data_IF_393784554575
#
_entry.id   IF_393784554575
#
_cell.length_a   1.000
_cell.length_b   1.000
_cell.length_c   1.000
_cell.angle_alpha   90.00
_cell.angle_beta   90.00
_cell.angle_gamma   90.00
#
_symmetry.space_group_name_H-M   'P 1'
#
loop_
_entity.id
_entity.type
_entity.pdbx_description
1 polymer ?
#
# COMPACT_ATOMS: atom_id res chain seq x y z
N UNK A 1 -6.26 17.74 -13.88
CA UNK A 1 -5.49 16.84 -13.74
C UNK A 1 -3.91 16.58 -14.26
N UNK A 2 -2.75 16.75 -13.32
CA UNK A 2 -1.73 16.71 -14.13
C UNK A 2 -1.03 15.52 -14.16
N UNK A 3 -0.27 14.92 -15.43
CA UNK A 3 0.37 14.00 -16.41
C UNK A 3 0.61 13.01 -15.31
N UNK A 4 1.30 13.32 -14.23
CA UNK A 4 2.08 12.74 -12.94
C UNK A 4 0.98 11.94 -12.26
N UNK A 5 -0.64 12.70 -11.84
CA UNK A 5 -0.96 11.63 -11.47
C UNK A 5 -1.78 10.24 -11.92
N UNK A 6 -2.14 10.87 -13.16
CA UNK A 6 -2.85 9.33 -14.30
C UNK A 6 -1.24 8.19 -14.30
N UNK A 7 -0.29 8.50 -13.97
CA UNK A 7 1.20 7.66 -14.31
C UNK A 7 0.75 7.10 -12.85
N UNK A 8 0.65 7.49 -11.61
CA UNK A 8 0.24 7.04 -10.62
C UNK A 8 -1.30 6.02 -10.29
N UNK A 9 -2.33 6.87 -10.81
CA UNK A 9 -3.41 6.00 -10.82
C UNK A 9 -3.22 4.45 -11.92
N UNK A 10 -2.86 4.53 -12.94
CA UNK A 10 -2.47 3.60 -13.71
C UNK A 10 -1.62 2.41 -12.88
N UNK A 11 -0.73 2.93 -11.92
CA UNK A 11 0.84 2.52 -11.14
C UNK A 11 -0.58 1.69 -10.31
N UNK A 12 -1.49 2.23 -9.62
CA UNK A 12 -2.41 1.91 -8.41
C UNK A 12 -3.02 0.50 -9.04
N UNK A 13 -3.90 0.96 -10.48
CA UNK A 13 -5.03 -0.92 -10.69
C UNK A 13 -3.47 -1.68 -11.37
N UNK A 14 -2.53 -1.35 -11.92
CA UNK A 14 -1.46 -2.41 -12.17
C UNK A 14 -1.12 -3.18 -10.92
N UNK A 15 -1.08 -2.89 -9.94
CA UNK A 15 -0.41 -3.58 -8.31
C UNK A 15 -1.80 -4.05 -8.03
N UNK A 16 -2.89 -3.56 -7.79
CA UNK A 16 -4.20 -4.43 -7.64
C UNK A 16 -4.46 -5.52 -8.20
N UNK A 17 -4.18 -5.68 -9.61
CA UNK A 17 -4.57 -6.95 -10.24
C UNK A 17 -3.30 -7.71 -9.86
N UNK A 18 -2.55 -7.23 -10.00
CA UNK A 18 -1.04 -8.13 -9.73
C UNK A 18 -1.01 -8.56 -8.18
N UNK A 19 -1.90 -7.44 -7.31
CA UNK A 19 -1.76 -8.24 -6.22
C UNK A 19 -2.82 -9.28 -5.22
N UNK A 20 -3.93 -9.12 -6.73
CA UNK A 20 -5.12 -10.01 -6.18
C UNK A 20 -4.93 -11.78 -7.53
N UNK A 21 -3.47 -11.64 -8.55
CA UNK A 21 -3.46 -12.59 -8.94
C UNK A 21 -2.36 -13.14 -8.25
N UNK A 22 -1.85 -12.63 -7.37
CA UNK A 22 -0.75 -13.32 -6.18
C UNK A 22 -1.05 -14.02 -5.60
N UNK A 23 -2.32 -13.73 -5.16
CA UNK A 23 -3.21 -14.38 -4.06
C UNK A 23 -4.30 -15.42 -4.53
N UNK A 24 -3.93 -15.73 -5.85
CA UNK A 24 -4.37 -16.69 -6.97
C UNK A 24 -3.51 -18.17 -7.23
N UNK A 25 -2.60 -17.85 -7.28
CA UNK A 25 -1.14 -18.45 -7.51
C UNK A 25 -0.88 -19.14 -6.36
N UNK A 26 -0.83 -21.01 -6.61
CA UNK A 26 -0.18 -21.42 -5.46
C UNK A 26 1.39 -21.31 -4.67
N UNK A 27 2.14 -20.96 -5.91
CA UNK A 27 3.17 -21.22 -5.62
C UNK A 27 4.05 -19.84 -5.20
N UNK A 28 3.16 -18.84 -5.30
CA UNK A 28 3.60 -17.58 -4.81
C UNK A 28 3.31 -17.38 -3.52
N UNK A 29 4.22 -16.67 -2.43
CA UNK A 29 4.30 -16.53 -0.79
C UNK A 29 3.14 -15.51 -1.04
N UNK A 30 2.82 -15.73 0.14
CA UNK A 30 1.40 -15.30 0.93
C UNK A 30 1.95 -13.60 0.89
N UNK A 31 2.78 -13.38 1.55
CA UNK A 31 3.78 -12.07 1.68
C UNK A 31 4.05 -11.53 0.59
N UNK A 32 4.18 -11.62 -0.73
CA UNK A 32 4.36 -10.70 -1.88
C UNK A 32 2.80 -10.58 -2.24
N UNK A 33 1.42 -10.27 -1.69
CA UNK A 33 0.51 -9.67 -2.03
C UNK A 33 0.09 -9.14 -0.81
N UNK A 34 0.84 -9.15 0.29
CA UNK A 34 0.88 -7.95 1.42
C UNK A 34 2.38 -7.12 1.22
N UNK A 35 3.40 -7.26 0.71
CA UNK A 35 4.17 -6.48 0.10
C UNK A 35 3.46 -5.53 -1.11
N UNK A 36 2.51 -6.21 -2.16
CA UNK A 36 2.14 -5.77 -2.97
C UNK A 36 1.20 -4.81 -2.57
N UNK A 37 -0.09 -5.00 -1.34
CA UNK A 37 -0.70 -4.03 -0.75
C UNK A 37 -0.18 -2.92 -0.12
N UNK A 38 1.14 -3.06 0.24
CA UNK A 38 1.33 -2.15 1.13
C UNK A 38 2.32 -0.91 -0.02
N UNK A 39 2.65 -1.46 -1.34
CA UNK A 39 2.89 -0.81 -2.35
C UNK A 39 1.75 -0.29 -2.60
N UNK A 40 0.91 -0.56 -2.84
CA UNK A 40 -0.99 0.13 -3.52
C UNK A 40 -1.03 1.21 -2.51
N UNK A 41 -0.71 0.77 -1.19
CA UNK A 41 -1.16 2.01 -0.65
C UNK A 41 -0.18 3.54 -0.16
N UNK A 42 1.38 2.96 -0.48
CA UNK A 42 1.85 3.86 -0.57
C UNK A 42 1.79 4.75 -2.47
N UNK A 43 1.15 4.28 -3.27
CA UNK A 43 1.12 4.55 -4.24
C UNK A 43 -0.79 5.76 -4.15
N UNK A 44 -1.64 4.92 -3.05
CA UNK A 44 -2.59 6.09 -3.06
C UNK A 44 -2.54 7.13 -2.27
N UNK A 45 -1.29 6.97 -0.86
CA UNK A 45 -1.06 8.49 -0.44
C UNK A 45 -0.53 9.13 -1.40
N UNK A 46 0.88 9.04 -2.29
CA UNK A 46 1.59 9.58 -3.22
C UNK A 46 0.71 9.86 -4.11
N UNK A 47 -0.83 9.53 -4.73
CA UNK A 47 -1.71 10.50 -5.68
C UNK A 47 -2.17 11.79 -4.31
N UNK A 48 -3.13 11.26 -3.54
CA UNK A 48 -3.15 11.99 -2.75
C UNK A 48 -1.85 13.73 -2.25
N UNK A 49 -1.05 13.00 -2.37
CA UNK A 49 0.04 14.05 -1.93
C UNK A 49 1.46 14.31 -2.88
N UNK A 50 1.36 14.63 -4.01
CA UNK A 50 2.05 14.26 -5.21
C UNK A 50 3.23 15.62 -5.11
N UNK A 51 2.52 16.83 -4.23
CA UNK A 51 3.59 17.77 -3.92
C UNK A 51 4.49 17.91 -2.82
N UNK A 52 4.47 16.55 -1.87
CA UNK A 52 4.45 16.58 -0.85
C UNK A 52 6.07 15.24 -0.81
N UNK A 53 6.92 15.60 -0.26
CA UNK A 53 8.40 15.28 -0.43
C UNK A 53 8.53 13.38 0.09
N UNK A 54 8.88 12.44 -0.91
CA UNK A 54 8.96 10.92 -0.94
C UNK A 54 9.23 10.18 0.28
N UNK A 55 9.87 10.81 1.24
CA UNK A 55 10.67 10.16 2.46
C UNK A 55 8.76 10.56 3.73
N UNK A 56 8.30 11.76 2.97
CA UNK A 56 6.86 12.01 3.99
C UNK A 56 5.29 10.98 3.27
N UNK A 57 5.77 10.67 2.63
CA UNK A 57 4.66 9.51 1.53
C UNK A 57 4.88 8.33 2.27
N UNK A 58 6.20 8.10 2.49
CA UNK A 58 6.62 6.58 2.70
C UNK A 58 6.41 6.80 4.50
N UNK A 59 6.28 7.48 5.27
CA UNK A 59 5.82 7.13 6.25
C UNK A 59 4.74 7.16 6.46
N UNK A 60 3.82 8.29 6.45
CA UNK A 60 2.51 8.40 6.08
C UNK A 60 2.02 6.59 6.13
N UNK A 61 2.63 6.28 4.93
CA UNK A 61 1.92 5.16 4.36
C UNK A 61 2.25 3.91 5.42
N UNK A 62 3.66 3.87 5.83
CA UNK A 62 4.33 3.12 7.03
C UNK A 62 2.86 2.90 7.82
N UNK A 63 2.89 4.08 8.37
CA UNK A 63 2.30 4.20 9.50
C UNK A 63 1.07 3.92 9.72
N UNK A 64 -0.18 4.07 8.42
CA UNK A 64 -1.19 3.17 7.90
C UNK A 64 -1.40 2.45 7.84
N UNK A 65 -0.52 1.25 7.16
CA UNK A 65 -0.81 -0.03 7.35
C UNK A 65 -0.78 -0.61 8.32
N UNK A 66 0.54 -0.06 9.41
CA UNK A 66 0.69 -0.10 10.62
C UNK A 66 -0.39 -0.34 11.62
N UNK A 67 -0.87 1.21 11.38
CA UNK A 67 -2.26 1.07 12.06
C UNK A 67 -3.21 0.28 11.55
N UNK A 68 -3.90 -0.18 10.64
CA UNK A 68 -4.55 -1.19 9.89
C UNK A 68 -4.33 -1.89 10.84
N UNK A 69 -3.25 -2.74 10.49
CA UNK A 69 -2.57 -3.81 11.26
C UNK A 69 -2.76 -4.21 12.64
N UNK A 70 -2.52 -2.96 13.59
CA UNK A 70 -2.92 -3.19 14.85
C UNK A 70 -4.06 -2.84 14.79
N UNK A 71 -5.34 -2.04 14.42
CA UNK A 71 -6.25 -2.07 14.14
C UNK A 71 -6.92 -3.88 14.50
N UNK A 72 -6.24 -4.52 13.77
CA UNK A 72 -6.91 -6.04 14.25
C UNK A 72 -6.97 -6.96 15.44
N UNK A 73 -6.21 -6.01 16.27
CA UNK A 73 -6.09 -6.43 17.69
C UNK A 73 -7.68 -5.91 18.32
N UNK A 74 -7.51 -4.99 17.87
CA UNK A 74 -9.31 -4.20 18.43
C UNK A 74 -10.58 -5.17 17.97
N UNK A 75 -11.29 -5.83 18.50
CA UNK A 75 -12.10 -7.18 18.32
C UNK A 75 -13.76 -7.03 18.70
N UNK A 76 -14.05 -5.59 18.83
CA UNK A 76 -15.14 -4.91 19.51
C UNK A 76 -15.92 -5.62 17.87
N UNK A 77 -17.46 -5.76 18.24
CA UNK A 77 -18.56 -6.19 17.10
C UNK A 77 -18.39 -5.79 15.83
N UNK A 78 -19.18 -3.63 16.03
CA UNK A 78 -19.25 -2.73 14.94
C UNK A 78 -17.63 -3.37 14.16
N UNK A 79 -16.85 -3.03 14.81
CA UNK A 79 -15.83 -3.45 13.74
C UNK A 79 -15.52 -4.43 13.15
N UNK A 80 -15.96 -5.73 13.47
CA UNK A 80 -15.76 -7.26 13.15
C UNK A 80 -16.74 -7.37 11.88
N UNK A 81 -18.48 -6.52 12.48
CA UNK A 81 -19.33 -6.34 11.42
C UNK A 81 -19.00 -6.02 9.60
N UNK A 82 -17.62 -5.02 10.10
CA UNK A 82 -17.12 -3.84 8.90
C UNK A 82 -16.42 -4.94 8.24
N UNK A 83 -15.46 -5.95 8.86
CA UNK A 83 -14.63 -6.80 8.45
C UNK A 83 -14.68 -7.68 7.78
N UNK A 84 -16.02 -8.13 8.02
CA UNK A 84 -17.15 -9.30 7.31
C UNK A 84 -18.26 -8.90 6.00
N UNK A 85 -17.80 -7.71 5.87
CA UNK A 85 -18.00 -7.36 4.33
C UNK A 85 -17.16 -7.39 3.03
N UNK A 86 -17.12 -7.64 2.16
CA UNK A 86 -16.16 -7.94 1.48
C UNK A 86 -15.51 -6.52 1.01
N UNK A 87 -15.36 -5.36 1.05
CA UNK A 87 -14.64 -3.88 1.07
C UNK A 87 -13.62 -4.39 2.37
N UNK A 88 -14.25 -4.41 3.80
CA UNK A 88 -13.74 -4.69 4.56
C UNK A 88 -12.92 -4.98 4.83
N UNK A 89 -12.78 -6.48 4.29
CA UNK A 89 -12.13 -8.09 4.81
C UNK A 89 -11.03 -7.68 3.64
N UNK A 90 -10.93 -6.65 2.65
CA UNK A 90 -9.71 -6.03 1.75
C UNK A 90 -8.49 -4.97 2.11
N UNK A 91 -9.44 -4.25 2.72
CA UNK A 91 -8.96 -2.81 3.06
C UNK A 91 -8.24 -3.42 4.60
N UNK A 92 -9.19 -3.88 5.78
CA UNK A 92 -8.74 -4.09 6.97
C UNK A 92 -8.08 -5.39 7.60
N UNK A 93 -8.17 -6.41 6.41
CA UNK A 93 -8.18 -8.02 7.09
C UNK A 93 -8.49 -8.52 7.38
N UNK A 94 -7.62 -9.65 8.05
CA UNK A 94 -8.55 -10.77 9.48
C UNK A 94 -7.34 -11.13 10.22
N UNK A 95 -7.20 -10.67 11.13
CA UNK A 95 -6.24 -11.33 12.14
C UNK A 95 -4.94 -10.97 11.70
N UNK A 96 -4.44 -10.74 13.43
CA UNK A 96 -3.33 -9.97 13.24
C UNK A 96 -1.84 -10.67 13.29
N UNK A 97 -0.74 -10.85 12.19
CA UNK A 97 0.45 -11.11 12.28
C UNK A 97 1.74 -10.48 11.85
N UNK A 98 2.22 -10.63 12.73
CA UNK A 98 3.75 -9.75 12.78
C UNK A 98 4.68 -9.82 11.13
N UNK A 99 4.29 -11.31 10.93
CA UNK A 99 5.19 -11.51 9.19
C UNK A 99 4.56 -10.16 8.57
N UNK A 100 3.25 -9.56 8.64
CA UNK A 100 2.66 -8.49 7.77
C UNK A 100 3.48 -7.38 7.58
N UNK A 101 4.05 -6.68 9.03
CA UNK A 101 5.09 -5.50 9.56
C UNK A 101 5.68 -5.58 8.63
N UNK A 102 6.99 -6.90 8.84
CA UNK A 102 8.07 -7.18 7.90
C UNK A 102 7.75 -6.94 6.43
N UNK A 103 6.61 -7.83 5.65
CA UNK A 103 5.90 -7.01 4.37
C UNK A 103 5.80 -6.13 3.74
N UNK A 104 5.31 -5.61 4.55
CA UNK A 104 5.11 -3.79 4.21
C UNK A 104 6.10 -3.14 4.02
N UNK A 105 7.38 -3.71 4.55
CA UNK A 105 8.74 -2.78 4.46
C UNK A 105 8.90 -2.43 3.55
N UNK A 106 9.07 -3.59 2.58
CA UNK A 106 9.53 -3.60 1.06
C UNK A 106 8.87 -3.54 0.36
N UNK A 107 7.30 -3.32 0.49
CA UNK A 107 6.27 -2.94 -0.19
C UNK A 107 6.53 -1.06 -0.64
N UNK A 108 6.34 -0.56 0.60
CA UNK A 108 6.88 0.71 0.96
C UNK A 108 8.15 1.22 0.32
N UNK A 109 8.93 0.90 0.17
CA UNK A 109 10.54 0.68 -0.13
C UNK A 109 10.92 0.72 -1.67
N UNK A 110 10.07 -0.43 -2.02
CA UNK A 110 10.02 -0.31 -3.50
C UNK A 110 9.76 0.97 -4.18
N UNK A 111 7.74 1.60 -3.07
CA UNK A 111 7.44 2.64 -3.83
C UNK A 111 8.11 3.58 -3.73
N UNK A 112 8.90 3.80 -2.73
CA UNK A 112 9.52 4.81 -2.56
C UNK A 112 10.68 4.77 -3.52
N UNK A 113 11.72 4.01 -4.22
CA UNK A 113 12.48 3.85 -4.85
C UNK A 113 11.85 4.43 -6.61
N UNK A 114 10.61 3.61 -6.89
CA UNK A 114 10.08 3.54 -8.32
C UNK A 114 10.04 5.25 -8.50
N UNK A 115 9.02 6.04 -7.12
CA UNK A 115 8.98 7.47 -7.18
C UNK A 115 10.22 7.94 -7.09
N UNK A 116 11.19 7.65 -6.27
CA UNK A 116 12.67 8.80 -6.44
C UNK A 116 13.12 8.24 -7.93
N UNK A 117 12.83 7.20 -8.75
CA UNK A 117 13.48 7.03 -10.29
C UNK A 117 12.30 8.30 -11.18
N UNK A 118 11.14 8.09 -10.97
CA UNK A 118 10.29 8.75 -11.84
C UNK A 118 10.22 10.38 -11.77
N UNK A 119 10.55 10.38 -10.16
CA UNK A 119 10.33 12.10 -9.82
C UNK A 119 11.86 12.77 -9.77
N UNK A 120 13.08 12.07 -9.87
CA UNK A 120 14.05 12.51 -9.83
C UNK A 120 14.57 13.85 -10.70
N UNK A 121 13.90 13.39 -12.00
CA UNK A 121 14.03 14.53 -12.76
C UNK A 121 13.56 16.23 -12.52
N UNK A 122 12.80 16.49 -11.00
CA UNK A 122 12.42 17.53 -11.39
C UNK A 122 13.32 18.26 -9.99
N UNK A 123 13.87 17.80 -9.53
CA UNK A 123 14.63 18.84 -8.42
C UNK A 123 15.85 19.12 -8.82
N UNK A 124 16.24 18.96 -10.23
CA UNK A 124 17.97 19.64 -10.36
C UNK A 124 17.52 20.77 -11.40
N UNK A 125 16.57 21.39 -11.61
CA UNK A 125 16.30 22.08 -12.19
C UNK A 125 15.51 23.27 -11.20
N UNK A 126 16.27 23.96 -10.51
CA UNK A 126 15.93 25.05 -9.68
C UNK A 126 16.79 25.91 -9.57
#
# INVERSE_FOLDING_TARGET
MSKSRWVVLSAVIIVIIAGLASRKVAFIPLWVGDTLWALMVYLMVRFLFIERSIGKVALISLAFSFAIEFSQLYQAEWINRVRNTVPGHLILGRGFLWGDLLAYIPGVLLGLFIDALVFKKQHVSK
#
